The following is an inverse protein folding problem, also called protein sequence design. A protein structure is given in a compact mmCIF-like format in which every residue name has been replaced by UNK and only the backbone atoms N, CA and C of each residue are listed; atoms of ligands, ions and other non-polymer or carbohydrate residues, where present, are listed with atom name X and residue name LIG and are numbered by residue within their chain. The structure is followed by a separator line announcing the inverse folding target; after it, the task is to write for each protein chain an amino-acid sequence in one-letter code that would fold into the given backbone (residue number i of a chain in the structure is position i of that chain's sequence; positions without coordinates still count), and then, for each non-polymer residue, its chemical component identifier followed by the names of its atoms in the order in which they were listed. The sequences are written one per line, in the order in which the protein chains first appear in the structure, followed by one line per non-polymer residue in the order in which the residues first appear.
data_IF_728450888834
#
_entry.id   IF_728450888834
#
_cell.length_a   1.000
_cell.length_b   1.000
_cell.length_c   1.000
_cell.angle_alpha   90.00
_cell.angle_beta   90.00
_cell.angle_gamma   90.00
#
_symmetry.space_group_name_H-M   'P 1'
#
loop_
_entity.id
_entity.type
_entity.pdbx_description
1 polymer ?
#
# COMPACT_ATOMS: atom_id res chain seq x y z
N UNK A 1 -3.82 -3.59 -13.53
CA UNK A 1 -4.03 -2.14 -12.41
C UNK A 1 -3.88 -2.56 -11.47
N UNK A 2 -3.19 -1.12 -10.37
CA UNK A 2 -3.31 -1.81 -8.81
C UNK A 2 -3.83 -0.60 -8.22
N UNK A 3 -4.83 -1.92 -7.27
CA UNK A 3 -6.48 -1.19 -6.56
C UNK A 3 -5.41 -0.20 -5.21
N UNK A 4 -6.21 0.64 -4.72
CA UNK A 4 -5.48 0.79 -3.44
C UNK A 4 -5.32 -0.12 -2.33
N UNK A 5 -6.31 -1.17 -2.76
CA UNK A 5 -5.62 -2.56 -1.40
C UNK A 5 -4.39 -3.29 -1.55
N UNK A 6 -4.39 -3.18 -3.14
CA UNK A 6 -3.42 -4.28 -3.50
C UNK A 6 -2.20 -3.17 -3.71
N UNK A 7 -2.23 -2.14 -3.25
CA UNK A 7 -1.06 -1.65 -3.04
C UNK A 7 -0.14 -1.34 -1.89
N UNK A 8 -1.45 -1.26 -0.51
CA UNK A 8 -0.86 -1.71 0.90
C UNK A 8 -0.25 -2.90 0.74
N UNK A 9 -1.06 -3.97 0.18
CA UNK A 9 -0.56 -5.28 0.01
C UNK A 9 0.82 -5.55 -0.45
N UNK A 10 1.11 -4.91 -1.31
CA UNK A 10 2.92 -4.28 -1.66
C UNK A 10 3.51 -3.96 -0.76
N UNK A 11 2.83 -3.15 -0.15
CA UNK A 11 4.13 -2.22 1.27
C UNK A 11 4.18 -3.22 1.99
N UNK A 12 3.48 -3.66 2.10
CA UNK A 12 3.57 -4.54 3.67
C UNK A 12 4.33 -6.09 3.28
N UNK A 13 4.16 -6.60 1.59
CA UNK A 13 4.87 -8.07 1.43
C UNK A 13 6.10 -6.95 0.81
N UNK A 14 6.65 -5.96 0.78
CA UNK A 14 8.08 -5.48 0.50
C UNK A 14 8.56 -5.17 1.75
N UNK A 15 8.05 -5.05 2.92
CA UNK A 15 8.58 -4.92 4.07
C UNK A 15 8.61 -6.47 4.56
N UNK A 16 8.37 -7.23 4.03
CA UNK A 16 8.08 -8.99 4.72
C UNK A 16 7.49 -9.17 6.03
N UNK A 17 6.19 -8.03 6.02
CA UNK A 17 5.36 -8.73 6.99
C UNK A 17 3.78 -9.30 6.53
N UNK A 18 3.62 -10.19 7.67
CA UNK A 18 2.56 -11.04 7.99
C UNK A 18 1.57 -9.91 8.33
N UNK A 19 0.00 -10.45 7.87
CA UNK A 19 -0.86 -9.70 8.49
C UNK A 19 -1.32 -9.50 10.09
N UNK A 20 -0.29 -10.46 10.28
CA UNK A 20 -0.57 -10.86 12.08
C UNK A 20 0.56 -9.82 12.52
N UNK A 21 1.95 -9.84 11.80
CA UNK A 21 2.42 -8.82 12.26
C UNK A 21 2.06 -7.33 12.11
N UNK A 22 1.16 -7.14 11.30
CA UNK A 22 0.41 -5.82 11.15
C UNK A 22 -0.47 -5.44 12.40
N UNK A 23 -0.88 -6.53 12.33
CA UNK A 23 -2.65 -6.35 13.07
C UNK A 23 -2.04 -6.53 14.54
N UNK A 24 -1.01 -6.78 14.65
CA UNK A 24 -0.33 -6.97 16.31
C UNK A 24 0.19 -5.06 16.66
N UNK A 25 0.09 -4.69 15.61
CA UNK A 25 0.66 -3.12 16.18
C UNK A 25 -0.83 -1.84 15.48
N UNK A 26 -1.65 -2.32 15.64
CA UNK A 26 -3.03 -1.87 15.82
C UNK A 26 -3.56 -1.86 16.79
N UNK A 27 -4.03 -0.78 17.73
CA UNK A 27 -4.87 -0.87 19.03
C UNK A 27 -6.06 -0.12 18.73
N UNK A 28 -7.08 -0.69 19.04
CA UNK A 28 -8.60 -0.81 18.77
C UNK A 28 -9.04 -0.31 19.79
N UNK A 29 -10.51 0.12 20.01
CA UNK A 29 -11.64 0.30 21.13
C UNK A 29 -12.61 0.50 20.30
N UNK A 30 -13.84 -0.86 20.78
CA UNK A 30 -13.39 -1.63 21.65
C UNK A 30 -12.26 -2.47 21.15
N UNK A 31 -11.25 -3.15 22.28
CA UNK A 31 -10.38 -4.31 22.03
C UNK A 31 -11.02 -5.51 21.11
N UNK A 32 -10.66 -5.41 19.45
CA UNK A 32 -10.42 -6.69 18.67
C UNK A 32 -9.48 -7.93 18.85
N UNK A 33 -9.56 -9.18 18.65
CA UNK A 33 -8.28 -9.79 18.95
C UNK A 33 -7.35 -9.75 17.85
N UNK A 34 -6.19 -9.98 17.76
CA UNK A 34 -5.15 -10.30 16.22
C UNK A 34 -6.18 -10.86 15.25
N UNK A 35 -7.03 -12.16 15.28
CA UNK A 35 -7.54 -12.94 14.38
C UNK A 35 -8.73 -11.63 14.01
N UNK A 36 -8.95 -11.32 14.28
CA UNK A 36 -10.27 -10.17 13.85
C UNK A 36 -9.58 -9.17 12.85
N UNK A 37 -8.38 -8.11 13.83
CA UNK A 37 -7.51 -7.32 13.27
C UNK A 37 -7.02 -7.69 12.07
N UNK A 38 -6.41 -8.83 11.46
CA UNK A 38 -5.77 -9.88 11.03
C UNK A 38 -6.55 -9.62 9.59
N UNK A 39 -7.99 -10.22 9.63
CA UNK A 39 -9.21 -10.30 8.78
C UNK A 39 -9.92 -9.13 8.41
N UNK A 40 -10.07 -7.86 8.79
CA UNK A 40 -10.00 -6.87 8.68
C UNK A 40 -8.93 -5.99 7.88
N UNK A 41 -7.80 -6.23 8.12
CA UNK A 41 -6.40 -6.37 7.40
C UNK A 41 -6.40 -6.93 5.88
N UNK A 42 -7.13 -8.15 5.73
CA UNK A 42 -7.30 -8.84 4.75
C UNK A 42 -8.18 -8.11 3.42
N UNK A 43 -9.76 -8.35 4.33
CA UNK A 43 -10.52 -7.27 3.95
C UNK A 43 -10.13 -6.00 3.13
N UNK A 44 -9.52 -5.26 3.60
CA UNK A 44 -8.82 -3.98 3.23
C UNK A 44 -8.22 -4.07 1.85
N UNK A 45 -7.19 -5.33 2.03
CA UNK A 45 -6.34 -5.46 0.86
C UNK A 45 -6.95 -6.30 -0.20
N UNK A 46 -7.83 -6.85 -0.16
CA UNK A 46 -8.98 -7.46 -1.05
C UNK A 46 -10.11 -5.87 -1.83
N UNK A 47 -9.63 -4.92 -1.40
CA UNK A 47 -10.52 -3.86 -1.14
C UNK A 47 -11.76 -3.91 -0.84
N UNK A 48 -12.09 -4.66 -0.50
CA UNK A 48 -13.47 -5.16 0.24
C UNK A 48 -14.22 -4.14 1.48
N UNK A 49 -13.39 -3.36 2.11
CA UNK A 49 -13.49 -2.43 2.82
C UNK A 49 -13.36 -1.17 2.23
N UNK A 50 -14.20 0.05 2.47
CA UNK A 50 -13.97 0.99 2.04
C UNK A 50 -12.84 1.96 2.64
N UNK A 51 -12.03 2.90 2.06
CA UNK A 51 -10.70 3.41 2.49
C UNK A 51 -11.42 4.77 3.32
N UNK A 52 -12.27 5.04 3.80
CA UNK A 52 -12.86 6.02 4.90
C UNK A 52 -11.60 6.80 5.26
N UNK A 53 -11.93 7.92 6.18
CA UNK A 53 -11.00 8.64 6.94
C UNK A 53 -10.56 7.99 7.95
N UNK A 54 -11.17 7.45 8.51
CA UNK A 54 -11.21 6.95 9.56
C UNK A 54 -10.48 5.63 9.66
N UNK A 55 -10.26 4.64 8.40
CA UNK A 55 -9.83 3.64 8.25
C UNK A 55 -8.13 4.21 7.49
N UNK A 56 -8.09 5.17 6.96
CA UNK A 56 -7.04 5.61 6.70
C UNK A 56 -5.91 6.01 8.01
N UNK A 57 -7.03 7.08 8.67
CA UNK A 57 -6.03 7.57 9.93
C UNK A 57 -5.17 6.06 10.71
N UNK A 58 -6.25 5.38 10.84
CA UNK A 58 -5.16 3.98 11.10
C UNK A 58 -4.71 3.12 10.81
N UNK A 59 -4.50 2.96 9.62
CA UNK A 59 -3.93 2.22 8.39
C UNK A 59 -1.99 3.12 8.51
N UNK A 60 -2.35 4.53 8.80
CA UNK A 60 -0.94 5.56 8.26
C UNK A 60 -0.75 5.34 9.91
N UNK A 61 -0.62 4.38 10.73
CA UNK A 61 0.37 4.01 11.84
C UNK A 61 1.06 2.91 11.48
N UNK A 62 0.32 1.76 10.60
CA UNK A 62 1.13 0.50 10.62
C UNK A 62 1.85 0.82 8.97
N UNK A 63 1.44 1.37 8.10
CA UNK A 63 2.10 1.46 7.01
C UNK A 63 2.40 2.81 6.80
N UNK A 64 3.53 2.64 5.61
CA UNK A 64 4.33 3.63 5.12
C UNK A 64 3.68 4.33 3.85
N UNK A 65 2.54 4.55 4.21
CA UNK A 65 1.59 5.35 2.31
C UNK A 65 1.71 6.66 2.74
N UNK A 66 2.18 7.28 1.23
CA UNK A 66 1.32 8.66 0.96
C UNK A 66 -0.26 8.67 0.83
N UNK A 67 -0.86 9.11 1.56
CA UNK A 67 -2.22 9.62 1.34
C UNK A 67 -2.52 10.01 0.34
N UNK A 68 -2.17 10.73 -0.41
CA UNK A 68 -2.50 11.39 -2.18
C UNK A 68 -2.16 10.44 -2.72
N UNK A 69 -1.39 9.17 -2.46
CA UNK A 69 -1.17 7.89 -3.61
C UNK A 69 -2.14 7.14 -3.69
N UNK A 70 -2.92 6.99 -2.19
CA UNK A 70 -4.22 6.25 -2.05
C UNK A 70 -5.64 7.17 -2.90
N UNK A 71 -5.58 8.29 -2.47
CA UNK A 71 -6.71 9.32 -3.35
C UNK A 71 -6.60 8.79 -4.60
N UNK A 72 -5.89 9.24 -5.27
CA UNK A 72 -5.26 8.99 -6.67
C UNK A 72 -5.58 7.73 -7.46
N UNK A 73 -5.45 6.63 -6.96
CA UNK A 73 -5.32 4.81 -7.20
C UNK A 73 -7.10 4.76 -6.37
N UNK A 74 -8.22 5.65 -5.64
CA UNK A 74 -9.33 5.52 -5.27
C UNK A 74 -10.29 6.08 -6.65
N UNK A 75 -9.50 6.78 -6.91
CA UNK A 75 -9.84 7.78 -8.60
C UNK A 75 -10.15 7.36 -9.70
N UNK A 76 -8.71 5.98 -10.25
CA UNK A 76 -8.77 5.48 -10.86
C UNK A 76 -9.35 4.58 -10.86
N UNK A 77 -9.38 3.57 -9.65
CA UNK A 77 -10.26 2.68 -9.82
C UNK A 77 -11.94 2.88 -9.85
N UNK A 78 -12.37 3.99 -9.14
CA UNK A 78 -13.52 4.72 -9.84
C UNK A 78 -13.93 5.26 -11.02
N UNK A 79 -12.75 4.99 -12.34
CA UNK A 79 -12.68 5.70 -13.54
C UNK A 79 -12.77 6.98 -14.01
N UNK A 80 -12.48 8.07 -12.79
CA UNK A 80 -12.62 9.58 -12.64
C UNK A 80 -11.31 9.99 -13.68
N UNK A 81 -9.95 9.55 -13.19
CA UNK A 81 -8.91 10.09 -13.24
C UNK A 81 -7.80 8.64 -13.57
N UNK A 82 -7.11 8.72 -14.43
CA UNK A 82 -5.87 7.64 -14.46
C UNK A 82 -4.73 7.53 -13.85
N UNK A 83 -4.51 6.70 -12.87
CA UNK A 83 -2.96 6.69 -12.00
C UNK A 83 -1.95 6.80 -12.92
N UNK A 84 -1.14 8.39 -12.60
CA UNK A 84 0.26 8.84 -12.83
C UNK A 84 1.41 7.95 -12.00
N UNK A 85 0.94 7.81 -11.29
CA UNK A 85 2.39 7.61 -9.75
C UNK A 85 2.95 6.20 -10.23
N UNK A 86 3.90 6.36 -10.72
CA UNK A 86 4.72 4.71 -10.81
C UNK A 86 4.74 4.00 -9.42
N UNK A 87 4.30 2.89 -9.17
CA UNK A 87 4.42 2.24 -8.23
C UNK A 87 5.04 0.88 -8.27
N UNK A 88 5.68 0.01 -7.27
CA UNK A 88 6.53 -0.67 -7.76
C UNK A 88 4.98 -2.40 -6.91
N UNK A 89 4.69 -3.00 -8.23
CA UNK A 89 3.71 -3.79 -7.87
C UNK A 89 3.92 -5.21 -6.84
N UNK A 90 5.06 -4.97 -6.86
CA UNK A 90 6.21 -6.27 -5.74
C UNK A 90 6.18 -5.41 -4.48
N UNK A 91 6.32 -4.53 -3.89
CA UNK A 91 6.52 -3.73 -2.93
C UNK A 91 6.04 -2.36 -2.65
N UNK A 92 4.96 -1.60 -3.53
CA UNK A 92 4.49 -0.87 -3.40
C UNK A 92 5.19 0.44 -3.55
N UNK A 93 6.75 0.55 -3.48
CA UNK A 93 7.51 1.56 -3.48
C UNK A 93 6.85 2.48 -4.77
N UNK A 94 7.20 3.87 -4.71
CA UNK A 94 6.86 4.90 -5.74
C UNK A 94 8.47 4.93 -6.40
N UNK A 95 8.59 5.69 -7.94
CA UNK A 95 9.87 5.90 -8.02
C UNK A 95 10.85 6.77 -7.14
N UNK A 96 9.88 7.63 -6.25
CA UNK A 96 10.85 8.74 -5.26
C UNK A 96 11.70 7.59 -4.10
N UNK A 97 11.28 6.82 -4.14
CA UNK A 97 12.19 5.85 -2.93
C UNK A 97 12.80 4.70 -3.56
N UNK A 98 14.03 4.57 -3.11
CA UNK A 98 15.12 3.53 -3.62
C UNK A 98 14.23 2.26 -3.35
N UNK A 99 14.01 1.89 -4.35
CA UNK A 99 13.38 0.18 -4.39
C UNK A 99 14.46 -0.74 -4.15
N UNK A 100 14.57 -0.73 -2.71
CA UNK A 100 15.70 -1.73 -2.06
C UNK A 100 14.80 -2.94 -1.89
N UNK A 101 13.86 -3.43 -2.93
CA UNK A 101 13.26 -5.11 -2.80
C UNK A 101 14.83 -5.91 -2.83
N UNK A 102 15.28 -6.22 -1.33
CA UNK A 102 16.28 -6.94 -1.41
C UNK A 102 16.16 -8.18 -2.06
N UNK A 103 16.83 -8.79 -3.00
CA UNK A 103 17.21 -10.08 -3.47
C UNK A 103 16.23 -10.58 -4.26
N UNK A 104 16.75 -10.73 -5.63
CA UNK A 104 16.53 -11.79 -7.03
C UNK A 104 15.44 -11.17 -8.15
N UNK A 105 14.29 -10.03 -7.62
CA UNK A 105 13.50 -9.59 -8.29
C UNK A 105 13.42 -8.10 -9.06
N UNK A 106 14.02 -8.24 -10.14
CA UNK A 106 13.95 -6.79 -10.59
C UNK A 106 12.19 -6.08 -10.45
N UNK A 107 11.87 -4.74 -9.62
CA UNK A 107 10.99 -4.28 -9.44
C UNK A 107 9.93 -3.90 -10.27
N UNK A 108 8.93 -4.36 -10.68
CA UNK A 108 8.00 -4.50 -11.57
C UNK A 108 7.30 -3.15 -11.30
N UNK A 109 7.16 -2.52 -12.15
CA UNK A 109 6.53 -1.27 -11.76
C UNK A 109 5.12 -0.70 -12.87
N UNK A 110 3.95 -0.19 -12.03
CA UNK A 110 2.90 0.08 -13.18
C UNK A 110 2.97 0.77 -14.56
N UNK A 111 4.08 1.84 -14.34
CA UNK A 111 4.60 2.83 -14.66
C UNK A 111 5.88 3.03 -15.06
N UNK A 112 6.81 3.63 -16.40
CA UNK A 112 7.57 3.47 -16.40
C UNK A 112 8.53 4.78 -15.14
N UNK A 113 9.67 3.81 -14.22
CA UNK A 113 9.61 5.63 -13.37
C UNK A 113 10.17 6.39 -14.06
N UNK A 114 10.05 7.36 -13.28
CA UNK A 114 10.89 8.70 -13.71
C UNK A 114 12.52 8.29 -13.07
N UNK A 115 13.25 8.61 -14.39
CA UNK A 115 14.61 8.07 -13.95
C UNK A 115 15.01 9.87 -12.80
N UNK A 116 15.85 9.18 -11.68
CA UNK A 116 16.39 9.95 -10.85
C UNK A 116 17.36 10.65 -11.60
N UNK A 117 17.17 11.82 -12.08
CA UNK A 117 17.64 12.82 -13.62
C UNK A 117 19.32 12.12 -13.32
N UNK A 118 20.01 12.03 -14.40
CA UNK A 118 21.06 11.54 -14.83
C UNK A 118 22.02 13.16 -14.43
N UNK A 119 22.12 13.29 -13.14
CA UNK A 119 22.70 14.66 -12.75
C UNK A 119 23.73 14.51 -13.84
N UNK A 120 24.05 15.02 -14.73
CA UNK A 120 25.62 15.73 -15.29
C UNK A 120 26.49 16.68 -14.74
#
# INVERSE_FOLDING_TARGET
MITPGAYLKALRRGARLSLNDMAARIDTVPHLTDFERAGWLERIEADIVPMDLSTLAVLSRVYPFDIAVIFELERHRSGIEEATTPLCILCGKTDRTKCTAGHEAACRWTAPPKSAGATA
#
